data_IF_342925123937
#
_entry.id   IF_342925123937
#
_cell.length_a   1.000
_cell.length_b   1.000
_cell.length_c   1.000
_cell.angle_alpha   90.00
_cell.angle_beta   90.00
_cell.angle_gamma   90.00
#
_symmetry.space_group_name_H-M   'P 1'
#
loop_
_entity.id
_entity.type
_entity.pdbx_description
1 polymer ?
#
# COMPACT_ATOMS: atom_id res chain seq x y z
N UNK A 1 -14.99 -23.98 8.53
CA UNK A 1 -14.08 -24.11 8.28
C UNK A 1 -13.44 -22.92 7.98
N UNK A 2 -12.16 -22.43 8.61
CA UNK A 2 -11.94 -20.16 8.69
C UNK A 2 -11.95 -19.97 7.21
N UNK A 3 -13.13 -18.80 7.48
CA UNK A 3 -12.54 -17.75 6.44
C UNK A 3 -11.96 -16.27 7.08
N UNK A 4 -11.12 -16.59 7.86
CA UNK A 4 -9.86 -16.15 8.86
C UNK A 4 -8.95 -15.83 7.54
N UNK A 5 -8.17 -15.25 7.36
CA UNK A 5 -7.12 -14.64 6.72
C UNK A 5 -6.08 -15.06 7.49
N UNK A 6 -4.51 -15.57 6.97
CA UNK A 6 -3.52 -15.46 7.56
C UNK A 6 -2.39 -14.20 6.67
N UNK A 7 -1.85 -14.03 7.64
CA UNK A 7 -0.75 -13.17 7.69
C UNK A 7 0.80 -13.44 7.03
N UNK A 8 1.19 -13.46 6.27
CA UNK A 8 2.81 -13.45 6.13
C UNK A 8 3.34 -12.53 5.75
N UNK A 9 4.81 -12.12 5.72
CA UNK A 9 5.61 -11.38 5.34
C UNK A 9 5.67 -11.70 3.14
N UNK A 10 5.60 -10.71 2.62
CA UNK A 10 5.65 -11.04 1.03
C UNK A 10 7.56 -11.38 0.90
N UNK A 11 7.34 -12.73 -0.01
CA UNK A 11 8.84 -13.16 -1.12
C UNK A 11 8.77 -12.67 -2.16
N UNK A 12 9.92 -12.44 -2.52
CA UNK A 12 9.78 -11.64 -4.31
C UNK A 12 9.10 -12.32 -4.90
N UNK A 13 8.82 -13.59 -4.94
CA UNK A 13 7.82 -14.24 -5.97
C UNK A 13 5.98 -13.34 -5.72
N UNK A 14 5.84 -12.70 -4.59
CA UNK A 14 4.77 -11.81 -5.00
C UNK A 14 4.79 -10.76 -5.27
N UNK A 15 5.40 -10.13 -6.05
CA UNK A 15 5.79 -8.68 -6.78
C UNK A 15 4.68 -8.67 -7.89
N UNK A 16 4.38 -9.63 -8.80
CA UNK A 16 3.23 -9.38 -9.83
C UNK A 16 1.90 -9.05 -9.52
N UNK A 17 1.70 -9.72 -8.02
CA UNK A 17 0.32 -9.38 -7.09
C UNK A 17 0.30 -8.27 -6.62
N UNK A 18 1.83 -8.12 -5.98
CA UNK A 18 1.62 -6.89 -5.09
C UNK A 18 1.88 -5.18 -5.86
N UNK A 19 2.36 -5.51 -7.39
CA UNK A 19 2.17 -4.42 -8.29
C UNK A 19 0.50 -4.59 -8.49
N UNK A 20 -0.57 -4.97 -8.65
CA UNK A 20 -1.31 -5.03 -8.94
C UNK A 20 -2.16 -4.88 -7.74
N UNK A 21 -1.74 -5.06 -6.65
CA UNK A 21 -2.14 -4.58 -5.17
C UNK A 21 -2.12 -3.25 -5.05
N UNK A 22 -0.63 -2.71 -5.41
CA UNK A 22 0.01 -0.88 -5.28
C UNK A 22 -1.14 -0.54 -6.19
N UNK A 23 -1.23 -0.81 -7.33
CA UNK A 23 -1.92 -0.03 -8.48
C UNK A 23 -3.48 0.43 -7.84
N UNK A 24 -3.60 -0.84 -7.49
CA UNK A 24 -5.72 -0.84 -7.11
C UNK A 24 -5.93 -0.14 -5.70
N UNK A 25 -5.01 -0.32 -4.75
CA UNK A 25 -5.09 0.26 -3.98
C UNK A 25 -4.91 2.01 -4.02
N UNK A 26 -3.70 2.82 -4.74
CA UNK A 26 -3.66 3.76 -5.14
C UNK A 26 -4.33 4.41 -6.28
N UNK A 27 -5.54 3.58 -6.76
CA UNK A 27 -6.47 4.02 -7.73
C UNK A 27 -5.83 4.45 -8.78
N UNK A 28 -4.89 3.96 -9.87
CA UNK A 28 -4.37 4.26 -10.62
C UNK A 28 -3.19 5.11 -11.15
N UNK A 29 -2.76 5.93 -9.51
CA UNK A 29 -1.95 6.57 -9.08
C UNK A 29 -0.27 5.97 -9.60
N UNK A 30 -0.10 4.94 -8.89
CA UNK A 30 0.72 3.89 -8.98
C UNK A 30 1.74 3.90 -10.51
N UNK A 31 0.39 3.52 -11.57
CA UNK A 31 0.60 2.98 -12.74
C UNK A 31 0.62 3.95 -14.14
N UNK A 32 0.06 5.00 -13.03
CA UNK A 32 0.56 6.62 -14.08
C UNK A 32 1.83 7.25 -14.04
N UNK A 33 2.28 7.15 -12.51
CA UNK A 33 3.55 7.27 -12.12
C UNK A 33 4.52 6.00 -13.18
N UNK A 34 4.00 5.34 -12.69
CA UNK A 34 5.58 4.22 -13.61
C UNK A 34 5.49 4.63 -15.33
N UNK A 35 4.48 4.86 -16.13
CA UNK A 35 4.24 5.39 -16.93
C UNK A 35 4.93 6.72 -17.21
N UNK A 36 5.60 7.00 -16.88
CA UNK A 36 6.53 8.24 -16.83
C UNK A 36 7.90 7.97 -16.82
N UNK A 37 8.27 6.76 -16.57
CA UNK A 37 9.40 6.10 -15.94
C UNK A 37 9.85 4.67 -17.14
N UNK A 38 9.11 4.30 -17.87
CA UNK A 38 8.87 3.25 -18.36
C UNK A 38 10.26 3.31 -19.33
N UNK A 39 10.92 2.65 -19.72
CA UNK A 39 12.04 2.14 -20.79
C UNK A 39 11.48 1.55 -21.72
N UNK A 40 11.94 1.97 -23.28
CA UNK A 40 12.08 1.57 -24.65
C UNK A 40 11.40 -0.32 -24.67
N UNK A 41 10.75 -0.67 -24.94
CA UNK A 41 10.26 -2.06 -25.06
C UNK A 41 9.31 -2.67 -23.42
N UNK A 42 9.60 -1.76 -22.64
CA UNK A 42 9.26 -2.12 -21.14
C UNK A 42 7.62 -2.11 -20.86
N UNK A 43 6.58 -2.83 -20.30
CA UNK A 43 5.40 -2.56 -20.05
C UNK A 43 5.22 -1.20 -18.54
N UNK A 44 4.39 -0.89 -18.70
CA UNK A 44 4.30 -0.46 -16.91
C UNK A 44 4.40 -1.19 -15.78
N UNK A 45 3.54 -2.29 -16.41
CA UNK A 45 3.76 -2.97 -15.20
C UNK A 45 4.61 -3.83 -14.68
N UNK A 46 5.40 -4.05 -15.77
CA UNK A 46 6.73 -4.47 -15.92
C UNK A 46 7.87 -3.69 -15.08
N UNK A 47 7.59 -2.59 -15.25
CA UNK A 47 8.66 -1.20 -14.55
C UNK A 47 8.16 -1.21 -13.09
N UNK A 48 6.66 -1.36 -12.75
CA UNK A 48 6.76 -1.35 -11.27
C UNK A 48 6.53 -3.16 -10.65
N UNK A 49 6.52 -4.14 -11.48
CA UNK A 49 7.02 -4.97 -10.43
C UNK A 49 8.61 -5.07 -10.39
N UNK A 50 9.40 -4.38 -11.38
CA UNK A 50 10.60 -4.34 -10.90
C UNK A 50 11.40 -3.25 -9.90
N UNK A 51 10.22 -2.15 -9.96
CA UNK A 51 10.85 -0.94 -9.20
C UNK A 51 10.42 -1.86 -7.55
N UNK A 52 9.09 -2.18 -7.04
CA UNK A 52 8.91 -2.91 -5.88
C UNK A 52 9.72 -4.15 -5.85
N UNK A 53 10.41 -4.92 -6.60
CA UNK A 53 11.34 -6.12 -6.73
C UNK A 53 12.85 -5.36 -5.93
N UNK A 54 13.29 -4.47 -6.76
CA UNK A 54 14.64 -4.40 -6.37
C UNK A 54 14.94 -2.86 -5.97
N UNK A 55 14.11 -2.21 -5.93
CA UNK A 55 14.17 -0.18 -5.18
C UNK A 55 14.13 -0.38 -4.03
N UNK A 56 15.19 -0.74 -3.06
CA UNK A 56 15.72 -0.66 -1.97
C UNK A 56 15.08 0.51 -0.99
N UNK A 57 15.02 1.87 -1.46
CA UNK A 57 14.62 3.26 -1.29
C UNK A 57 13.06 3.43 -1.52
N UNK A 58 12.56 2.36 -2.25
CA UNK A 58 11.14 2.20 -2.73
C UNK A 58 9.89 2.19 -1.55
N UNK A 59 9.15 2.86 -0.90
CA UNK A 59 8.40 2.51 -0.14
C UNK A 59 7.57 1.32 -0.27
N UNK A 60 6.84 0.87 -1.43
CA UNK A 60 6.44 -0.13 -1.37
C UNK A 60 7.20 -1.98 -2.42
N UNK A 61 8.59 -1.38 -1.68
CA UNK A 61 9.46 -2.32 -1.95
C UNK A 61 9.33 -3.37 -1.29
N UNK A 62 9.13 -4.86 -1.87
CA UNK A 62 8.13 -6.01 -1.53
C UNK A 62 8.54 -6.62 0.09
N UNK A 63 9.52 -6.32 0.22
CA UNK A 63 9.65 -7.02 2.34
C UNK A 63 8.74 -5.72 3.36
N UNK A 64 8.33 -4.72 2.49
CA UNK A 64 7.55 -3.50 3.84
C UNK A 64 5.93 -4.31 3.29
N UNK A 65 5.63 -5.05 2.70
CA UNK A 65 4.42 -5.77 2.86
C UNK A 65 3.65 -6.93 3.50
N UNK A 66 2.98 -6.98 4.01
CA UNK A 66 1.92 -8.16 4.39
C UNK A 66 1.15 -8.16 3.62
N UNK A 67 1.17 -9.99 3.24
CA UNK A 67 0.32 -10.38 2.47
C UNK A 67 -1.12 -11.21 3.35
N UNK A 68 -1.97 -11.24 2.95
CA UNK A 68 -3.30 -12.06 2.90
C UNK A 68 -3.70 -12.74 2.17
N UNK A 69 -3.86 -14.21 2.89
CA UNK A 69 -3.66 -15.61 2.40
C UNK A 69 -4.99 -16.29 2.83
N UNK A 70 -5.82 -16.69 2.14
CA UNK A 70 -7.04 -17.54 2.55
C UNK A 70 -7.35 -18.77 1.41
N UNK A 71 -7.18 -19.88 2.50
CA UNK A 71 -6.79 -21.11 1.66
C UNK A 71 -5.65 -21.61 0.96
N UNK A 72 -4.40 -20.66 1.59
CA UNK A 72 -3.55 -20.38 0.95
C UNK A 72 -3.13 -19.77 -0.35
N UNK A 73 -4.16 -19.20 -0.91
CA UNK A 73 -4.59 -18.57 -2.25
C UNK A 73 -3.82 -16.79 -1.97
N UNK A 74 -3.07 -16.23 -2.09
CA UNK A 74 -2.98 -14.59 -2.22
C UNK A 74 -4.45 -14.06 -2.82
N UNK A 75 -5.09 -13.29 -1.67
CA UNK A 75 -6.24 -12.31 -2.02
C UNK A 75 -6.08 -11.00 -1.88
N UNK A 76 -5.03 -10.13 -1.27
CA UNK A 76 -4.42 -9.05 -0.76
C UNK A 76 -3.13 -8.95 -0.26
N UNK A 77 -2.82 -7.71 0.06
CA UNK A 77 -1.78 -7.19 0.85
C UNK A 77 -2.07 -5.68 1.52
N UNK A 78 -1.17 -5.51 2.15
CA UNK A 78 -0.79 -3.99 2.51
C UNK A 78 0.18 -3.49 2.95
N UNK A 79 0.84 -2.55 3.18
CA UNK A 79 2.18 -1.98 4.00
C UNK A 79 1.81 -0.69 4.35
N UNK A 80 2.45 -0.20 5.25
CA UNK A 80 2.74 1.43 5.78
C UNK A 80 3.64 1.15 6.96
N UNK A 81 4.47 2.14 7.17
CA UNK A 81 5.42 2.80 8.13
C UNK A 81 4.54 3.95 9.26
N UNK A 82 6.10 4.43 9.90
CA UNK A 82 6.14 4.77 11.44
C UNK A 82 6.36 6.94 10.44
N UNK A 83 5.06 7.53 10.34
CA UNK A 83 5.81 8.97 9.97
C UNK A 83 6.59 9.76 10.88
N UNK A 84 7.88 9.68 10.47
CA UNK A 84 9.09 9.93 11.58
C UNK A 84 8.29 11.88 11.77
N UNK A 85 8.40 11.99 13.16
CA UNK A 85 8.16 13.19 14.01
C UNK A 85 9.49 13.40 14.48
N UNK A 86 10.19 14.94 14.37
CA UNK A 86 9.70 15.56 13.30
C UNK A 86 9.48 15.31 11.77
N UNK A 87 8.76 15.72 11.13
CA UNK A 87 8.35 15.25 9.08
C UNK A 87 9.57 16.39 8.99
N UNK A 88 10.12 15.15 7.97
CA UNK A 88 11.52 15.99 7.24
C UNK A 88 11.07 16.61 6.56
N UNK A 89 12.15 18.11 6.06
CA UNK A 89 11.42 18.56 5.16
C UNK A 89 11.78 18.32 3.25
N UNK A 90 10.57 18.44 2.74
CA UNK A 90 10.41 18.25 1.48
C UNK A 90 9.98 18.95 0.21
N UNK A 91 11.03 19.22 -0.25
CA UNK A 91 10.89 20.12 -1.59
C UNK A 91 9.79 19.89 -2.55
N UNK A 92 8.68 20.14 -2.63
CA UNK A 92 7.56 19.81 -3.04
C UNK A 92 7.76 20.30 -4.65
N UNK A 93 8.35 20.71 -5.07
CA UNK A 93 8.88 21.10 -6.65
C UNK A 93 9.60 19.72 -6.80
N UNK A 94 10.31 18.78 -6.54
CA UNK A 94 11.13 17.85 -6.76
C UNK A 94 9.49 16.54 -6.88
N UNK A 95 8.65 17.16 -6.20
CA UNK A 95 7.48 15.95 -6.07
C UNK A 95 6.95 16.13 -6.83
N UNK A 96 6.22 14.97 -7.84
CA UNK A 96 5.33 14.97 -8.97
C UNK A 96 3.85 15.72 -8.91
N UNK A 97 3.60 16.87 -9.27
CA UNK A 97 1.95 17.55 -8.99
C UNK A 97 1.20 16.75 -8.21
N UNK A 98 0.91 15.50 -8.92
CA UNK A 98 -0.17 14.75 -8.76
C UNK A 98 0.04 13.89 -7.24
N UNK A 99 0.87 14.15 -6.79
CA UNK A 99 1.89 13.66 -5.38
C UNK A 99 1.99 13.86 -4.12
N UNK A 100 2.03 16.06 -4.45
CA UNK A 100 2.01 16.94 -3.28
C UNK A 100 1.14 17.02 -2.22
N UNK A 101 -0.46 16.17 -2.98
CA UNK A 101 -1.00 16.76 -2.10
C UNK A 101 -0.82 15.39 -0.94
N UNK A 102 -1.04 14.31 -1.25
CA UNK A 102 -0.62 13.39 -0.21
C UNK A 102 1.17 13.00 0.55
N UNK A 103 1.68 14.04 0.35
CA UNK A 103 3.51 14.83 1.23
C UNK A 103 2.56 15.27 2.21
N UNK A 104 1.93 16.50 1.60
CA UNK A 104 1.08 17.79 3.03
C UNK A 104 0.19 16.73 3.87
N UNK A 105 -0.15 15.69 3.20
CA UNK A 105 -1.55 14.87 4.27
C UNK A 105 -0.48 14.29 5.45
N UNK A 106 0.91 13.29 4.71
CA UNK A 106 1.51 12.66 5.51
C UNK A 106 2.42 13.12 6.54
N UNK A 107 2.80 14.69 6.08
CA UNK A 107 3.18 15.37 7.37
C UNK A 107 1.88 15.89 8.02
N UNK A 108 1.18 15.79 8.12
CA UNK A 108 -0.21 16.10 8.96
C UNK A 108 0.05 14.24 9.96
N UNK A 109 0.37 13.21 9.56
CA UNK A 109 -0.06 12.05 9.87
C UNK A 109 1.24 11.81 10.55
N UNK A 110 2.14 13.30 11.09
CA UNK A 110 3.54 12.75 11.77
C UNK A 110 3.31 12.16 12.90
N UNK A 111 4.28 10.87 13.53
CA UNK A 111 4.14 10.66 14.82
C UNK A 111 2.97 9.08 14.45
N UNK A 112 2.32 9.19 13.29
CA UNK A 112 1.48 7.96 12.84
C UNK A 112 1.86 7.05 12.20
N UNK A 113 1.40 5.69 12.78
CA UNK A 113 1.83 4.48 11.54
C UNK A 113 0.82 4.73 10.42
N UNK A 114 1.16 5.09 8.73
CA UNK A 114 0.73 5.60 7.85
C UNK A 114 0.41 4.26 7.13
N UNK A 115 -1.14 3.89 7.05
CA UNK A 115 -1.50 2.92 6.02
C UNK A 115 -1.34 3.04 4.89
N UNK A 116 -0.40 3.15 4.08
CA UNK A 116 0.16 3.48 2.56
C UNK A 116 -0.58 2.67 1.47
N UNK A 117 -0.99 1.67 1.94
CA UNK A 117 -1.46 1.05 0.65
C UNK A 117 -2.31 -0.32 1.52
N UNK A 118 -3.40 -0.53 0.97
CA UNK A 118 -4.45 -1.56 1.05
C UNK A 118 -5.23 -2.04 0.20
N UNK A 119 -5.52 -3.59 -0.30
CA UNK A 119 -6.15 -3.46 -0.75
C UNK A 119 -6.44 -5.46 -1.18
N UNK A 120 -7.82 -5.69 -1.43
CA UNK A 120 -8.43 -6.72 -1.97
C UNK A 120 -8.47 -7.50 -3.24
N UNK A 121 -8.30 -8.09 -3.64
CA UNK A 121 -8.19 -8.59 -5.34
C UNK A 121 -9.62 -8.91 -5.67
N UNK A 122 -10.07 -8.20 -6.72
CA UNK A 122 -11.42 -8.22 -6.85
C UNK A 122 -12.37 -9.39 -6.61
N UNK A 123 -11.94 -10.94 -7.47
CA UNK A 123 -12.60 -12.07 -7.20
C UNK A 123 -12.80 -12.07 -5.50
N UNK A 124 -11.83 -11.63 -4.82
CA UNK A 124 -12.26 -12.07 -3.16
C UNK A 124 -13.12 -10.78 -2.61
N UNK A 125 -13.54 -10.19 -3.04
CA UNK A 125 -14.41 -8.61 -3.13
C UNK A 125 -15.91 -9.45 -2.18
N UNK A 126 -16.52 -8.33 -1.47
CA UNK A 126 -17.68 -8.51 -1.17
C UNK A 126 -18.06 -9.89 -0.26
N UNK A 127 -16.74 -10.25 0.84
CA UNK A 127 -16.69 -11.12 1.69
C UNK A 127 -16.50 -10.65 3.33
N UNK A 128 -15.90 -9.25 3.32
CA UNK A 128 -15.45 -9.21 4.61
C UNK A 128 -14.70 -8.95 5.43
N UNK A 129 -13.64 -9.55 3.83
CA UNK A 129 -11.95 -9.92 4.23
C UNK A 129 -10.94 -8.54 3.77
N UNK A 130 -11.68 -7.43 3.32
CA UNK A 130 -11.45 -5.51 3.57
C UNK A 130 -11.07 -5.35 5.48
N UNK A 131 -12.76 -5.37 5.86
CA UNK A 131 -12.31 -5.16 7.65
C UNK A 131 -11.20 -5.94 8.50
N UNK A 132 -11.11 -7.55 7.93
CA UNK A 132 -10.43 -8.02 8.63
C UNK A 132 -8.82 -7.91 8.34
N UNK A 133 -8.95 -7.53 7.26
CA UNK A 133 -7.09 -7.32 6.68
C UNK A 133 -7.10 -5.22 7.39
N UNK A 134 -7.37 -4.71 7.47
CA UNK A 134 -7.71 -3.41 8.48
C UNK A 134 -7.10 -3.71 9.49
N UNK A 135 -8.06 -4.55 9.84
CA UNK A 135 -8.10 -4.76 11.91
C UNK A 135 -6.21 -5.93 11.80
N UNK A 136 -6.09 -6.61 11.00
CA UNK A 136 -4.54 -6.86 10.68
C UNK A 136 -3.81 -5.95 10.73
N UNK A 137 -3.68 -4.78 9.89
CA UNK A 137 -3.00 -3.67 9.91
C UNK A 137 -2.84 -2.80 10.92
N UNK A 138 -4.19 -3.06 11.79
CA UNK A 138 -4.06 -2.08 13.20
C UNK A 138 -3.23 -2.73 14.21
N UNK A 139 -3.12 -4.70 13.96
CA UNK A 139 -2.30 -4.88 15.13
C UNK A 139 -0.49 -4.98 14.57
N UNK A 140 -0.92 -4.98 13.30
CA UNK A 140 0.88 -4.35 12.38
C UNK A 140 1.35 -3.34 13.14
N UNK A 141 0.47 -2.44 13.16
CA UNK A 141 0.69 -0.73 13.65
C UNK A 141 1.36 -0.74 15.72
N UNK A 142 0.18 -1.41 15.97
CA UNK A 142 0.01 -1.41 17.57
C UNK A 142 1.78 -2.45 17.94
N UNK A 143 1.86 -3.22 16.98
CA UNK A 143 3.38 -4.21 17.31
C UNK A 143 4.45 -3.09 16.83
N UNK A 144 4.34 -2.37 16.24
CA UNK A 144 5.50 -1.49 15.53
C UNK A 144 5.78 0.00 16.53
N UNK A 145 4.95 -0.41 17.55
CA UNK A 145 4.84 0.95 18.71
C UNK A 145 4.26 1.98 18.65
N UNK A 146 3.47 2.09 17.25
CA UNK A 146 2.45 3.15 17.51
C UNK A 146 1.26 3.08 17.89
N UNK A 147 1.13 4.62 18.73
CA UNK A 147 -0.58 4.88 19.28
C UNK A 147 -1.65 5.33 18.59
N UNK A 148 -0.85 5.53 17.12
CA UNK A 148 -2.58 6.26 16.04
C UNK A 148 -2.10 5.46 15.00
N UNK A 149 -2.91 5.17 14.05
CA UNK A 149 -2.97 4.78 12.68
C UNK A 149 -3.49 6.16 11.60
N UNK A 150 -3.12 6.20 10.88
CA UNK A 150 -3.37 7.31 9.73
C UNK A 150 -3.48 6.29 8.45
N UNK A 151 -4.53 7.23 7.34
CA UNK A 151 -4.94 6.95 6.16
C UNK A 151 -5.06 7.58 5.14
N UNK A 152 -4.77 7.64 4.27
CA UNK A 152 -5.18 8.40 2.93
C UNK A 152 -6.20 8.33 2.05
N UNK A 153 -7.48 8.78 1.86
CA UNK A 153 -8.76 7.87 1.04
C UNK A 153 -9.34 9.38 0.40
N UNK A 154 -9.41 9.10 -1.13
CA UNK A 154 -10.22 10.13 -1.77
C UNK A 154 -11.05 9.93 -1.42
N UNK A 155 -11.73 11.40 -1.47
CA UNK A 155 -13.22 11.32 -1.09
C UNK A 155 -14.65 11.11 -1.93
N UNK A 156 -13.80 10.28 -3.03
CA UNK A 156 -14.92 9.48 -4.26
C UNK A 156 -14.85 8.03 -3.61
N UNK A 157 -13.59 7.63 -3.14
CA UNK A 157 -13.61 6.27 -2.98
C UNK A 157 -14.30 6.08 -1.73
N UNK A 158 -15.92 5.52 -1.82
CA UNK A 158 -17.22 5.17 -0.77
C UNK A 158 -16.72 3.56 -0.33
N UNK A 159 -16.20 3.34 -0.91
CA UNK A 159 -16.03 2.09 -0.41
C UNK A 159 -15.14 1.75 0.68
N UNK A 160 -13.95 2.42 0.63
CA UNK A 160 -13.07 2.89 1.44
C UNK A 160 -13.61 3.61 2.62
N UNK A 161 -14.05 4.73 2.52
CA UNK A 161 -14.67 5.43 3.82
C UNK A 161 -15.71 4.55 4.64
N UNK A 162 -16.36 3.49 4.04
CA UNK A 162 -17.89 2.43 4.55
C UNK A 162 -16.54 1.55 5.68
N UNK A 163 -15.24 1.14 4.94
CA UNK A 163 -14.45 0.10 5.89
C UNK A 163 -13.67 0.84 6.81
N UNK A 164 -13.55 1.92 6.68
CA UNK A 164 -12.37 2.65 7.71
C UNK A 164 -13.38 3.18 8.61
#
# INVERSE_FOLDING_TARGET
MGNALQLRTAPEDDCTELTLVRDIAGRRMPSYLWSQEVKQGQSVFEYGRDKIRADTNYDAHFRNWRVAELQSKFVGAFFGFLVNDPYPDIDLDAVPECFRPCVELERVARGCWLLQAIAILPEYRGRGLARQLLGNAESVAKDAGANRIALQVEEVNKVAFTVS
#
